data_IF_075645341684
#
_entry.id   IF_075645341684
#
_cell.length_a   1.000
_cell.length_b   1.000
_cell.length_c   1.000
_cell.angle_alpha   90.00
_cell.angle_beta   90.00
_cell.angle_gamma   90.00
#
_symmetry.space_group_name_H-M   'P 1'
#
loop_
_entity.id
_entity.type
_entity.pdbx_description
1 polymer ?
#
# COMPACT_ATOMS: atom_id res chain seq x y z
N UNK A 1 -33.35 -53.07 2.54
CA UNK A 1 -32.87 -53.70 1.53
C UNK A 1 -31.84 -53.35 0.55
N UNK A 2 -30.42 -53.79 1.49
CA UNK A 2 -29.73 -54.95 0.78
C UNK A 2 -29.13 -53.87 -0.46
N UNK A 3 -27.70 -53.94 -0.63
CA UNK A 3 -26.72 -54.49 -0.73
C UNK A 3 -25.36 -53.67 -0.48
N UNK A 4 -24.21 -53.30 0.25
CA UNK A 4 -23.15 -53.82 -0.11
C UNK A 4 -22.44 -54.70 -1.09
N UNK A 5 -21.30 -54.88 -1.07
CA UNK A 5 -20.28 -55.11 -1.94
C UNK A 5 -19.24 -53.66 -2.20
N UNK A 6 -17.70 -53.96 -1.25
CA UNK A 6 -17.01 -54.86 -0.68
C UNK A 6 -16.45 -55.12 -2.12
N UNK A 7 -14.73 -54.95 -2.53
CA UNK A 7 -13.79 -55.59 -3.19
C UNK A 7 -12.98 -54.82 -3.85
N UNK A 8 -11.99 -54.27 -4.15
CA UNK A 8 -10.45 -55.70 -3.78
C UNK A 8 -9.44 -54.77 -3.44
N UNK A 9 -8.30 -55.10 -2.58
CA UNK A 9 -7.29 -54.81 -2.46
C UNK A 9 -6.45 -55.42 -3.68
N UNK A 10 -5.55 -54.47 -4.30
CA UNK A 10 -4.35 -54.42 -4.61
C UNK A 10 -3.18 -53.88 -4.50
N UNK A 11 -2.42 -54.16 -3.65
CA UNK A 11 -1.02 -53.99 -3.26
C UNK A 11 0.08 -54.78 -4.51
N UNK A 12 1.03 -53.65 -5.09
CA UNK A 12 1.97 -53.97 -6.12
C UNK A 12 3.18 -53.05 -5.52
N UNK A 13 3.62 -53.90 -4.92
CA UNK A 13 5.32 -53.28 -4.35
C UNK A 13 6.20 -53.80 -5.40
N UNK A 14 6.91 -52.61 -6.35
CA UNK A 14 8.00 -52.29 -7.05
C UNK A 14 8.99 -51.95 -6.34
N UNK A 15 10.04 -52.67 -5.87
CA UNK A 15 11.17 -52.28 -5.47
C UNK A 15 12.02 -51.82 -7.04
N UNK A 16 13.02 -51.01 -6.78
CA UNK A 16 13.69 -50.65 -8.16
C UNK A 16 14.86 -49.63 -8.32
N UNK A 17 15.69 -49.46 -7.57
CA UNK A 17 17.11 -48.76 -8.42
C UNK A 17 16.47 -47.14 -8.35
N UNK A 18 18.09 -46.97 -7.37
CA UNK A 18 18.66 -45.63 -7.37
C UNK A 18 19.18 -44.90 -8.60
N UNK A 19 18.35 -43.83 -9.15
CA UNK A 19 19.55 -42.73 -9.94
C UNK A 19 19.43 -41.21 -9.69
N UNK A 20 20.61 -40.59 -9.39
CA UNK A 20 20.14 -39.19 -8.93
C UNK A 20 20.22 -38.42 -10.19
N UNK A 21 19.28 -37.42 -9.93
CA UNK A 21 18.36 -36.35 -10.54
C UNK A 21 18.69 -35.30 -9.68
N UNK A 22 19.46 -34.24 -9.49
CA UNK A 22 19.49 -32.86 -8.49
C UNK A 22 18.05 -32.33 -9.08
N UNK A 23 17.26 -32.58 -8.82
CA UNK A 23 16.43 -31.32 -9.22
C UNK A 23 16.06 -30.13 -8.24
N UNK A 24 16.77 -28.77 -8.92
CA UNK A 24 17.02 -27.62 -8.01
C UNK A 24 15.27 -27.39 -8.06
N UNK A 25 14.73 -27.30 -6.83
CA UNK A 25 13.90 -26.30 -5.99
C UNK A 25 13.76 -24.99 -6.51
N UNK A 26 13.17 -24.15 -6.80
CA UNK A 26 12.99 -22.62 -6.96
C UNK A 26 12.43 -22.17 -5.76
N UNK A 27 13.87 -22.16 -5.24
CA UNK A 27 13.78 -21.30 -3.48
C UNK A 27 12.65 -20.20 -3.79
N UNK A 28 11.45 -19.90 -3.21
CA UNK A 28 10.24 -18.94 -3.32
C UNK A 28 10.95 -17.78 -2.23
N UNK A 29 11.89 -17.05 -2.53
CA UNK A 29 12.27 -16.27 -1.75
C UNK A 29 11.40 -14.93 -1.72
N UNK A 30 10.65 -15.59 -0.05
CA UNK A 30 9.50 -14.17 0.31
C UNK A 30 10.81 -13.41 0.35
N UNK A 31 10.34 -12.25 -0.09
CA UNK A 31 11.34 -11.13 0.06
C UNK A 31 10.55 -10.22 1.38
N UNK A 32 10.84 -10.44 2.69
CA UNK A 32 10.73 -9.65 3.86
C UNK A 32 10.53 -8.10 3.38
N UNK A 33 9.72 -7.48 2.72
CA UNK A 33 10.02 -5.97 2.38
C UNK A 33 10.02 -5.21 3.69
N UNK A 34 11.21 -5.35 4.41
CA UNK A 34 11.63 -4.57 5.60
C UNK A 34 11.60 -3.30 5.43
N UNK A 35 10.40 -2.58 5.62
CA UNK A 35 10.22 -1.08 5.46
C UNK A 35 11.24 -0.21 6.61
N UNK A 36 12.30 0.27 6.00
CA UNK A 36 13.05 1.11 7.03
C UNK A 36 12.52 2.17 6.90
N UNK A 37 12.77 2.91 7.98
CA UNK A 37 12.76 4.09 7.80
C UNK A 37 14.09 4.81 7.08
N UNK A 38 13.18 5.48 5.96
CA UNK A 38 15.06 5.67 5.08
C UNK A 38 15.30 7.04 4.95
N UNK A 39 16.28 7.18 5.64
CA UNK A 39 17.60 8.47 4.78
C UNK A 39 18.42 7.23 4.44
N UNK A 40 18.21 6.36 3.47
CA UNK A 40 18.73 5.81 2.48
C UNK A 40 18.47 6.44 0.92
N UNK A 41 18.85 7.45 0.76
CA UNK A 41 18.96 7.99 -0.96
C UNK A 41 20.04 6.98 -1.44
N UNK A 42 19.76 6.55 -2.51
CA UNK A 42 20.54 6.00 -3.39
C UNK A 42 21.78 6.72 -3.42
N UNK A 43 23.20 6.23 -2.94
CA UNK A 43 24.60 7.01 -3.08
C UNK A 43 25.06 7.23 -4.32
N UNK A 44 24.27 6.94 -5.69
CA UNK A 44 24.65 7.74 -7.08
C UNK A 44 24.18 9.02 -7.43
N UNK A 45 22.96 9.85 -7.22
CA UNK A 45 22.58 11.04 -7.47
C UNK A 45 23.29 12.26 -6.60
N UNK A 46 23.62 13.15 -7.88
CA UNK A 46 24.08 14.23 -7.51
C UNK A 46 23.19 14.94 -6.33
N UNK A 47 24.44 15.11 -5.24
CA UNK A 47 23.35 15.61 -3.89
C UNK A 47 22.88 16.96 -4.44
N UNK A 48 21.36 17.00 -4.45
CA UNK A 48 20.42 17.54 -4.60
C UNK A 48 20.56 19.06 -4.01
N UNK A 49 20.96 19.88 -4.43
CA UNK A 49 21.05 21.14 -3.46
C UNK A 49 19.56 21.72 -2.80
N UNK A 50 18.61 21.68 -3.51
CA UNK A 50 17.26 22.16 -2.35
C UNK A 50 16.64 20.58 -3.11
N UNK A 51 15.94 20.29 -2.10
CA UNK A 51 14.37 19.34 -2.03
C UNK A 51 13.51 19.77 -2.56
N UNK A 52 12.02 19.14 -3.26
CA UNK A 52 11.05 19.98 -3.79
C UNK A 52 10.29 19.72 -2.22
N UNK A 53 9.89 20.78 -2.40
CA UNK A 53 8.68 21.60 -1.25
C UNK A 53 7.55 21.94 -1.67
N UNK A 54 6.63 21.52 -1.41
CA UNK A 54 5.62 21.87 -0.85
C UNK A 54 4.82 23.33 -0.66
N UNK A 55 4.34 24.23 -1.23
CA UNK A 55 4.60 25.76 -0.90
C UNK A 55 3.55 25.81 0.58
N UNK A 56 2.43 25.31 0.65
CA UNK A 56 1.66 25.39 2.46
C UNK A 56 2.32 24.37 3.43
N UNK A 57 3.27 24.41 3.66
CA UNK A 57 3.83 23.84 5.20
C UNK A 57 4.62 22.18 4.39
N UNK A 58 5.11 22.02 3.70
CA UNK A 58 5.69 20.96 3.30
C UNK A 58 5.28 19.88 3.03
N UNK A 59 5.37 18.61 3.66
CA UNK A 59 5.07 17.66 3.14
C UNK A 59 3.85 17.15 4.19
N UNK A 60 4.07 18.31 5.39
CA UNK A 60 2.79 18.09 6.17
C UNK A 60 1.83 18.87 5.95
N UNK A 61 1.98 20.25 5.21
CA UNK A 61 0.89 21.16 4.89
C UNK A 61 0.11 19.60 3.19
N UNK A 62 0.83 19.26 2.57
CA UNK A 62 0.56 18.35 2.49
C UNK A 62 -0.13 17.12 2.10
N UNK A 63 0.12 16.60 3.25
CA UNK A 63 -0.67 15.65 3.87
C UNK A 63 -2.03 16.07 4.46
N UNK A 64 -1.63 17.27 5.20
CA UNK A 64 -3.11 17.67 5.57
C UNK A 64 -4.36 18.03 4.57
N UNK A 65 -4.04 18.91 3.76
CA UNK A 65 -4.47 19.01 2.58
C UNK A 65 -5.29 17.74 1.78
N UNK A 66 -4.45 16.66 1.12
CA UNK A 66 -4.67 15.24 1.15
C UNK A 66 -5.49 14.67 1.75
N UNK A 67 -5.46 14.63 3.53
CA UNK A 67 -7.04 14.46 4.31
C UNK A 67 -7.77 14.78 3.80
N UNK A 68 -7.64 16.52 3.56
CA UNK A 68 -9.32 16.98 3.72
C UNK A 68 -9.56 16.26 2.13
N UNK A 69 -9.36 15.78 1.59
CA UNK A 69 -10.18 15.77 -0.32
C UNK A 69 -9.92 14.56 -0.23
N UNK A 70 -9.83 13.24 0.84
CA UNK A 70 -10.32 12.11 1.05
C UNK A 70 -11.37 11.68 1.27
N UNK A 71 -12.09 10.86 0.92
CA UNK A 71 -13.75 11.03 0.97
C UNK A 71 -13.99 9.49 1.54
N UNK A 72 -14.48 9.66 2.89
CA UNK A 72 -13.97 8.53 3.58
C UNK A 72 -15.27 7.49 3.05
N UNK A 73 -16.35 8.17 2.79
CA UNK A 73 -17.88 7.07 1.88
C UNK A 73 -17.05 6.43 1.20
N UNK A 74 -16.38 6.62 0.34
CA UNK A 74 -15.69 5.60 -0.89
C UNK A 74 -14.68 4.34 -0.30
N UNK A 75 -14.35 4.64 0.73
CA UNK A 75 -13.64 3.34 1.30
C UNK A 75 -14.31 2.40 1.93
N UNK A 76 -14.43 0.98 1.12
CA UNK A 76 -15.24 0.09 1.38
C UNK A 76 -14.92 -0.61 2.92
N UNK A 77 -14.17 -0.36 3.81
CA UNK A 77 -13.45 -0.84 4.98
C UNK A 77 -13.88 -0.02 6.16
N UNK A 78 -14.03 1.25 5.62
CA UNK A 78 -14.51 2.04 6.89
C UNK A 78 -15.86 2.22 6.73
N UNK A 79 -16.82 1.86 5.84
CA UNK A 79 -18.28 1.41 5.41
C UNK A 79 -18.57 0.36 6.46
N UNK A 80 -17.46 -0.69 6.16
CA UNK A 80 -17.95 -1.79 7.12
C UNK A 80 -17.48 -1.87 8.91
N UNK A 81 -17.01 -0.97 9.05
CA UNK A 81 -16.83 -0.41 10.51
C UNK A 81 -17.80 0.37 11.06
N UNK A 82 -18.38 1.33 9.84
CA UNK A 82 -19.17 2.18 10.77
C UNK A 82 -20.51 1.24 10.56
N UNK A 83 -21.03 0.67 10.04
CA UNK A 83 -22.05 -0.49 9.72
C UNK A 83 -22.03 -1.41 10.64
N UNK A 84 -20.86 -1.68 11.45
CA UNK A 84 -21.14 -2.86 12.05
C UNK A 84 -21.37 -2.15 13.69
N UNK A 85 -20.31 -0.73 13.57
CA UNK A 85 -20.67 0.37 14.92
C UNK A 85 -22.05 0.46 15.52
N UNK A 86 -22.73 0.68 14.07
CA UNK A 86 -24.33 0.98 14.19
C UNK A 86 -25.16 -0.26 15.02
N UNK A 87 -24.27 -1.27 14.09
CA UNK A 87 -25.43 -2.65 14.07
C UNK A 87 -25.43 -2.67 16.00
N UNK A 88 -24.03 -2.80 16.01
CA UNK A 88 -23.52 -3.54 17.82
C UNK A 88 -24.51 -2.60 18.37
N UNK A 89 -24.18 -1.10 18.55
CA UNK A 89 -24.66 -0.08 19.21
C UNK A 89 -26.24 -0.24 19.34
N UNK A 90 -26.94 -0.33 18.62
CA UNK A 90 -28.17 -0.92 18.19
C UNK A 90 -28.42 -2.30 19.09
N UNK A 91 -27.83 -3.01 19.39
CA UNK A 91 -28.01 -4.56 20.04
C UNK A 91 -27.66 -4.12 21.52
N UNK A 92 -26.39 -4.02 21.95
CA UNK A 92 -25.57 -4.05 22.94
C UNK A 92 -25.63 -2.67 24.14
N UNK A 93 -26.04 -1.32 23.44
CA UNK A 93 -26.02 -0.17 24.19
C UNK A 93 -24.23 0.00 24.71
N UNK A 94 -23.58 -0.39 23.79
CA UNK A 94 -22.43 -0.12 24.20
C UNK A 94 -21.65 0.01 22.98
N UNK A 95 -20.57 1.32 23.10
CA UNK A 95 -20.26 1.68 21.79
C UNK A 95 -18.60 0.69 21.94
N UNK A 96 -18.89 0.26 20.73
CA UNK A 96 -17.94 -0.74 19.61
C UNK A 96 -16.27 0.07 20.17
N UNK A 97 -15.51 -0.41 20.27
CA UNK A 97 -14.13 -0.15 20.58
C UNK A 97 -13.61 -0.97 19.77
N UNK A 98 -13.91 -1.01 18.54
CA UNK A 98 -13.07 -1.53 16.86
C UNK A 98 -12.10 -0.12 16.35
N UNK A 99 -11.08 0.05 16.71
CA UNK A 99 -10.13 1.29 16.02
C UNK A 99 -9.57 -0.03 14.58
N UNK A 100 -10.14 0.31 13.74
CA UNK A 100 -9.29 0.06 12.42
C UNK A 100 -8.49 0.68 11.82
N UNK A 101 -7.13 0.37 11.34
CA UNK A 101 -6.59 1.38 10.43
C UNK A 101 -6.06 0.74 9.22
N UNK A 102 -5.91 1.45 8.44
CA UNK A 102 -6.08 1.42 6.95
C UNK A 102 -4.56 2.43 6.54
N UNK A 103 -4.08 1.52 6.00
CA UNK A 103 -2.40 2.15 5.26
C UNK A 103 -2.19 1.78 3.80
N UNK A 104 -1.41 3.14 3.44
CA UNK A 104 -1.41 2.91 1.81
C UNK A 104 0.06 3.87 1.99
N UNK A 105 1.03 3.15 0.71
CA UNK A 105 2.11 4.25 0.27
C UNK A 105 1.86 4.76 -0.95
N UNK A 106 1.69 6.37 -0.92
CA UNK A 106 1.76 7.28 -1.81
C UNK A 106 3.20 7.37 -2.53
N UNK A 107 3.31 6.96 -3.95
CA UNK A 107 4.16 7.45 -5.03
C UNK A 107 3.80 8.38 -6.06
N UNK A 108 4.52 9.80 -6.02
CA UNK A 108 4.17 10.39 -7.39
C UNK A 108 5.76 10.99 -7.45
N UNK A 109 5.87 11.73 -8.70
CA UNK A 109 6.70 12.65 -9.29
C UNK A 109 6.72 13.69 -8.94
N UNK A 110 7.61 14.70 -8.58
CA UNK A 110 7.57 16.17 -8.70
C UNK A 110 8.31 16.52 -10.42
N UNK A 111 7.80 17.06 -11.05
CA UNK A 111 8.26 17.74 -12.02
C UNK A 111 8.76 18.98 -12.60
N UNK A 112 9.74 18.89 -12.87
CA UNK A 112 10.88 21.12 -13.28
C UNK A 112 9.94 21.83 -13.22
N UNK A 113 8.78 21.74 -13.99
CA UNK A 113 7.41 22.77 -13.55
C UNK A 113 6.52 22.92 -12.61
N UNK A 114 6.79 21.78 -11.31
CA UNK A 114 6.13 22.30 -10.11
C UNK A 114 4.99 20.86 -10.28
N UNK A 115 4.44 20.18 -10.84
CA UNK A 115 3.48 19.64 -11.68
C UNK A 115 3.39 18.23 -10.64
N UNK A 116 3.01 17.38 -10.69
CA UNK A 116 2.81 15.98 -10.06
C UNK A 116 2.31 15.41 -11.07
N UNK A 117 3.17 14.16 -11.33
CA UNK A 117 3.19 12.80 -12.69
C UNK A 117 2.95 11.37 -11.60
N UNK A 118 2.98 10.37 -12.56
CA UNK A 118 3.34 9.25 -12.22
C UNK A 118 3.13 8.89 -10.47
N UNK A 119 1.20 9.15 -10.66
CA UNK A 119 0.72 9.04 -9.16
C UNK A 119 0.38 7.47 -9.28
N UNK A 120 0.78 6.91 -7.91
CA UNK A 120 0.25 5.40 -7.74
C UNK A 120 0.33 5.30 -6.14
N UNK A 121 -0.98 4.52 -5.45
CA UNK A 121 -0.89 4.74 -4.53
C UNK A 121 -0.89 2.79 -3.95
N UNK A 122 -0.36 2.44 -2.94
CA UNK A 122 -0.35 0.73 -3.07
C UNK A 122 -0.36 0.30 -1.37
N UNK A 123 -1.61 -0.32 -1.20
CA UNK A 123 -1.73 -0.91 0.37
C UNK A 123 -2.81 -2.03 0.28
N UNK A 124 -3.35 -2.59 1.17
CA UNK A 124 -4.38 -3.45 1.12
C UNK A 124 -5.25 -3.23 0.94
N UNK A 125 -5.81 -2.13 1.25
CA UNK A 125 -7.18 -1.53 0.94
C UNK A 125 -7.45 -1.29 -0.49
N UNK A 126 -7.78 -1.28 -1.66
CA UNK A 126 -7.70 -0.81 -2.81
C UNK A 126 -8.54 0.06 -3.01
N UNK A 127 -9.75 0.46 -2.39
CA UNK A 127 -10.83 1.43 -2.81
C UNK A 127 -10.25 2.64 -2.08
N UNK A 128 -9.57 2.37 -0.90
CA UNK A 128 -8.58 3.65 -0.14
C UNK A 128 -6.72 4.00 -1.49
N UNK A 129 -6.66 3.35 -1.89
CA UNK A 129 -5.58 3.04 -2.84
C UNK A 129 -6.31 4.13 -3.96
N UNK A 130 -7.13 3.81 -4.58
CA UNK A 130 -8.24 4.49 -5.34
C UNK A 130 -8.11 5.79 -5.06
N UNK A 131 -9.07 6.11 -3.89
CA UNK A 131 -9.09 7.15 -3.23
C UNK A 131 -8.31 8.23 -2.55
N UNK A 132 -6.97 7.90 -2.54
CA UNK A 132 -6.03 8.52 -2.39
C UNK A 132 -5.54 9.31 -3.70
N UNK A 133 -5.19 7.87 -4.49
CA UNK A 133 -4.47 8.38 -6.04
C UNK A 133 -5.90 9.64 -6.75
N UNK A 134 -7.09 9.36 -6.49
CA UNK A 134 -8.16 10.57 -6.71
C UNK A 134 -8.02 12.21 -5.95
N UNK A 135 -8.09 11.81 -4.82
CA UNK A 135 -7.31 13.06 -4.35
C UNK A 135 -6.22 13.57 -4.36
N UNK A 136 -5.21 12.69 -4.48
CA UNK A 136 -3.87 13.77 -5.37
C UNK A 136 -4.17 14.18 -6.52
N UNK A 137 -4.48 13.47 -7.50
CA UNK A 137 -5.24 14.45 -8.94
C UNK A 137 -6.23 16.00 -8.60
N UNK A 138 -6.83 15.72 -7.54
CA UNK A 138 -7.71 16.87 -7.30
C UNK A 138 -6.70 18.37 -6.84
N UNK A 139 -5.89 18.00 -6.49
CA UNK A 139 -4.71 19.03 -5.70
C UNK A 139 -4.15 19.48 -6.91
N UNK A 140 -4.18 21.33 -7.23
CA UNK A 140 -3.71 22.10 -8.00
C UNK A 140 -2.34 22.59 -7.65
N UNK A 141 -2.06 22.71 -6.72
CA UNK A 141 -1.07 23.74 -5.99
C UNK A 141 -0.07 23.01 -6.43
N UNK A 142 0.97 23.41 -7.09
CA UNK A 142 1.80 23.55 -7.69
C UNK A 142 3.08 23.35 -6.63
N UNK A 143 4.35 22.44 -6.66
CA UNK A 143 5.40 22.18 -5.69
C UNK A 143 6.20 23.10 -6.09
N UNK A 144 7.11 23.09 -5.62
CA UNK A 144 8.69 24.10 -5.92
C UNK A 144 9.35 23.16 -6.00
N UNK A 145 9.69 22.87 -7.17
CA UNK A 145 10.87 21.57 -8.01
C UNK A 145 12.14 21.46 -7.03
N UNK A 146 12.30 20.24 -6.87
CA UNK A 146 14.33 19.94 -6.42
C UNK A 146 15.23 20.74 -7.50
N UNK A 147 16.26 21.58 -7.10
CA UNK A 147 17.65 21.72 -7.79
C UNK A 147 18.92 21.46 -7.12
N UNK A 148 19.42 21.03 -8.62
CA UNK A 148 20.79 20.66 -8.52
C UNK A 148 21.41 21.55 -9.37
N UNK A 149 22.66 21.97 -8.76
CA UNK A 149 23.44 22.73 -9.47
C UNK A 149 22.81 24.43 -10.55
N UNK A 150 21.73 24.59 -9.64
CA UNK A 150 20.89 25.80 -10.04
C UNK A 150 19.73 25.32 -11.21
N UNK A 151 19.89 23.88 -11.54
CA UNK A 151 18.82 23.48 -12.39
C UNK A 151 17.93 23.16 -11.64
N UNK A 152 16.66 23.19 -12.27
CA UNK A 152 15.44 21.78 -11.95
C UNK A 152 15.43 20.62 -12.00
N UNK A 153 15.17 19.81 -10.99
CA UNK A 153 14.96 18.83 -11.46
C UNK A 153 14.05 17.55 -10.98
N UNK A 154 13.49 16.51 -11.56
CA UNK A 154 13.06 15.77 -11.24
C UNK A 154 13.00 14.97 -10.23
N UNK A 155 11.89 14.47 -9.48
CA UNK A 155 12.18 14.19 -8.41
C UNK A 155 10.77 13.36 -7.18
N UNK A 156 11.25 12.11 -7.22
CA UNK A 156 10.50 11.20 -6.41
C UNK A 156 9.57 11.15 -4.96
N UNK A 157 8.90 11.11 -4.82
CA UNK A 157 8.28 10.74 -3.34
C UNK A 157 7.44 9.36 -2.84
N UNK A 158 8.01 9.21 -1.68
CA UNK A 158 7.36 8.46 -1.25
C UNK A 158 6.51 8.81 0.35
N UNK A 159 5.22 8.34 0.32
CA UNK A 159 4.72 9.75 1.29
C UNK A 159 3.39 7.97 2.14
N UNK A 160 4.22 7.70 3.29
CA UNK A 160 3.12 7.21 3.80
C UNK A 160 2.23 7.27 4.12
N UNK A 161 1.22 6.95 4.18
CA UNK A 161 -0.34 7.56 4.29
C UNK A 161 -1.48 6.64 5.47
N UNK A 162 -1.93 7.02 6.54
CA UNK A 162 -2.50 6.10 7.26
C UNK A 162 -3.94 6.86 7.89
N UNK A 163 -4.69 6.32 7.79
CA UNK A 163 -6.44 6.49 8.75
C UNK A 163 -6.75 5.70 9.77
N UNK A 164 -6.75 6.33 10.33
CA UNK A 164 -7.47 5.23 11.89
C UNK A 164 -8.98 5.67 11.82
N UNK A 165 -10.09 4.50 11.97
CA UNK A 165 -11.23 4.87 12.04
C UNK A 165 -11.89 4.33 13.58
N UNK A 166 -12.65 5.30 14.44
CA UNK A 166 -12.56 5.31 15.51
C UNK A 166 -14.48 4.62 15.77
#
# INVERSE_FOLDING_TARGET
MRFLKLSVLAVVLFLGVACGQKSSEPKTTEEEVVYKDTDEVDKDVDKVDKEAVFPEGGIDGFRNLLASKVDADKIDEYKEVERSRKWIFRIFRKKPISKATISSVLTFTVEPDGTISDISAKGENQSFNEEIERAVKSIQTKWIPAEVKGEKVISKYYVPIKITVE
#
